data_IF_346504357879
#
_entry.id   IF_346504357879
#
_cell.length_a   1.000
_cell.length_b   1.000
_cell.length_c   1.000
_cell.angle_alpha   90.00
_cell.angle_beta   90.00
_cell.angle_gamma   90.00
#
_symmetry.space_group_name_H-M   'P 1'
#
loop_
_entity.id
_entity.type
_entity.pdbx_description
1 polymer ?
#
# COMPACT_ATOMS: atom_id res chain seq x y z
N UNK A 1 5.95 -13.27 9.45
CA UNK A 1 6.08 -12.17 9.61
C UNK A 1 5.54 -11.56 8.62
N UNK A 2 4.63 -10.55 9.42
CA UNK A 2 3.89 -9.48 8.32
C UNK A 2 4.21 -8.09 8.52
N UNK A 3 4.78 -7.61 7.10
CA UNK A 3 5.91 -6.78 6.52
C UNK A 3 5.04 -5.47 7.26
N UNK A 4 5.65 -4.33 8.04
CA UNK A 4 5.33 -3.05 8.44
C UNK A 4 5.73 -1.72 7.86
N UNK A 5 5.86 -0.96 8.04
CA UNK A 5 6.50 0.60 7.49
C UNK A 5 6.02 1.35 8.22
N UNK A 6 7.10 2.01 9.04
CA UNK A 6 6.82 2.92 10.30
C UNK A 6 5.91 4.32 9.74
N UNK A 7 4.93 4.49 10.46
CA UNK A 7 4.67 5.62 9.53
C UNK A 7 3.31 5.75 8.65
N UNK A 8 3.36 4.33 8.14
CA UNK A 8 2.26 3.96 7.23
C UNK A 8 1.33 2.88 7.50
N UNK A 9 -0.06 2.51 7.30
CA UNK A 9 -0.99 1.52 7.65
C UNK A 9 -1.07 1.03 6.91
N UNK A 10 -1.29 -0.24 6.68
CA UNK A 10 -1.62 -1.01 5.85
C UNK A 10 -3.43 -1.36 6.37
N UNK A 11 -4.15 -1.60 5.22
CA UNK A 11 -5.36 -1.85 5.48
C UNK A 11 -6.01 -2.42 3.70
N UNK A 12 -7.18 -3.23 4.00
CA UNK A 12 -8.09 -3.55 3.23
C UNK A 12 -9.48 -2.93 2.50
N UNK A 13 -8.66 -2.21 1.36
CA UNK A 13 -9.75 -1.25 0.61
C UNK A 13 -10.98 -1.77 -0.19
N UNK A 14 -12.61 -1.85 0.25
CA UNK A 14 -13.19 -2.49 -0.57
C UNK A 14 -14.13 -1.40 -1.74
N UNK A 15 -13.49 -2.42 -3.11
CA UNK A 15 -13.63 -1.78 -4.36
C UNK A 15 -15.06 -2.60 -5.56
N UNK A 16 -15.49 -2.32 -5.96
CA UNK A 16 -16.38 -2.69 -7.01
C UNK A 16 -16.50 -4.31 -6.69
N UNK A 17 -16.49 -5.23 -5.49
CA UNK A 17 -16.68 -6.07 -4.96
C UNK A 17 -15.16 -6.91 -4.98
N UNK A 18 -14.54 -6.14 -4.89
CA UNK A 18 -13.22 -7.04 -4.73
C UNK A 18 -12.57 -6.12 -3.28
N UNK A 19 -11.38 -6.43 -2.68
CA UNK A 19 -10.51 -5.85 -1.56
C UNK A 19 -9.02 -5.66 -2.53
N UNK A 20 -9.13 -4.19 -2.11
CA UNK A 20 -7.26 -4.36 -2.33
C UNK A 20 -6.62 -4.12 -1.04
N UNK A 21 -5.15 -4.73 -1.28
CA UNK A 21 -4.07 -4.49 0.02
C UNK A 21 -3.64 -3.49 -0.12
N UNK A 22 -3.63 -2.00 0.34
CA UNK A 22 -3.00 -1.04 0.28
C UNK A 22 -2.38 -0.55 1.16
N UNK A 23 -1.17 0.12 1.34
CA UNK A 23 -0.58 0.49 2.65
C UNK A 23 -0.53 2.50 2.27
N UNK A 24 -1.40 2.92 3.25
CA UNK A 24 -1.26 4.46 3.56
C UNK A 24 -0.61 5.31 4.50
N UNK A 25 0.25 6.33 4.19
CA UNK A 25 0.47 7.51 5.35
C UNK A 25 0.98 8.67 4.87
N UNK A 26 1.97 9.30 5.65
CA UNK A 26 2.11 10.86 5.44
C UNK A 26 0.79 11.81 5.10
N UNK A 27 1.50 12.93 5.14
CA UNK A 27 0.13 14.19 4.32
C UNK A 27 0.80 14.98 3.20
N UNK A 28 -0.31 15.64 3.05
CA UNK A 28 -0.22 16.35 1.62
C UNK A 28 -1.09 15.76 0.16
N UNK A 29 -0.87 16.47 -0.28
CA UNK A 29 -1.38 15.61 -2.10
C UNK A 29 -1.30 14.34 -2.33
N UNK A 30 -2.05 13.36 -2.30
CA UNK A 30 -2.34 12.18 -2.61
C UNK A 30 -0.82 11.66 -4.03
N UNK A 31 -0.42 10.72 -3.37
CA UNK A 31 0.54 10.04 -4.62
C UNK A 31 -0.07 8.47 -4.57
N UNK A 32 0.27 7.88 -5.74
CA UNK A 32 -0.50 6.58 -5.55
C UNK A 32 0.72 5.86 -6.45
N UNK A 33 1.07 5.15 -5.51
CA UNK A 33 2.14 4.05 -6.33
C UNK A 33 1.80 2.64 -6.39
N UNK A 34 1.85 1.99 -7.25
CA UNK A 34 1.05 1.04 -8.31
C UNK A 34 2.57 -0.14 -8.75
N UNK A 35 2.12 -1.46 -7.87
CA UNK A 35 3.29 -2.22 -7.95
C UNK A 35 3.42 -2.98 -9.36
N UNK A 36 5.25 -3.41 -9.34
CA UNK A 36 5.19 -4.32 -11.08
C UNK A 36 4.96 -5.74 -10.58
N UNK A 37 5.64 -6.69 -11.67
CA UNK A 37 5.76 -8.16 -11.70
C UNK A 37 7.01 -7.92 -11.01
N UNK A 38 7.74 -9.06 -10.49
CA UNK A 38 7.00 -9.96 -10.30
C UNK A 38 6.96 -9.59 -8.29
N UNK A 39 7.14 -8.27 -8.38
CA UNK A 39 6.88 -7.93 -6.59
C UNK A 39 5.78 -7.11 -6.37
N UNK A 40 5.45 -6.41 -4.59
CA UNK A 40 4.37 -6.05 -4.01
C UNK A 40 4.51 -4.88 -3.91
N UNK A 41 4.02 -4.17 -3.34
CA UNK A 41 3.69 -2.86 -2.69
C UNK A 41 5.04 -2.12 -1.82
N UNK A 42 5.80 -3.69 -0.99
CA UNK A 42 6.81 -3.49 -0.08
C UNK A 42 8.05 -3.13 -1.50
N UNK A 43 8.11 -2.79 -2.45
CA UNK A 43 9.39 -2.54 -3.50
C UNK A 43 9.79 -1.10 -3.16
N UNK A 44 8.64 -0.04 -2.23
CA UNK A 44 8.69 1.63 -2.04
C UNK A 44 8.81 1.36 -0.99
N UNK A 45 9.76 0.38 0.28
CA UNK A 45 9.63 0.47 1.36
C UNK A 45 10.77 1.33 1.89
N UNK A 46 11.72 1.95 1.09
CA UNK A 46 12.74 2.45 0.59
C UNK A 46 12.48 4.36 0.76
#
# INVERSE_FOLDING_TARGET
MIATLEGFTQQMVPVNGIKINAVTGGSGPPILLLHGWPETWWEWHH
#
